data_IF_684169555762
#
_entry.id   IF_684169555762
#
_cell.length_a   1.000
_cell.length_b   1.000
_cell.length_c   1.000
_cell.angle_alpha   90.00
_cell.angle_beta   90.00
_cell.angle_gamma   90.00
#
_symmetry.space_group_name_H-M   'P 1'
#
loop_
_entity.id
_entity.type
_entity.pdbx_description
1 polymer ?
#
# COMPACT_ATOMS: atom_id res chain seq x y z
N UNK A 1 30.37 9.52 -29.73
CA UNK A 1 31.26 9.81 -28.61
C UNK A 1 30.89 10.88 -27.91
N UNK A 2 29.57 11.57 -26.95
CA UNK A 2 30.10 12.96 -26.37
C UNK A 2 30.39 12.69 -25.11
N UNK A 3 31.33 13.26 -25.16
CA UNK A 3 32.08 13.43 -23.47
C UNK A 3 31.36 14.72 -22.60
N UNK A 4 30.84 14.68 -21.57
CA UNK A 4 30.55 16.02 -21.06
C UNK A 4 31.45 16.21 -19.82
N UNK A 5 32.00 17.67 -20.12
CA UNK A 5 33.23 17.64 -19.47
C UNK A 5 32.52 18.51 -18.44
N UNK A 6 32.22 18.31 -17.05
CA UNK A 6 32.03 19.58 -15.71
C UNK A 6 33.17 19.78 -15.17
N UNK A 7 33.65 20.84 -15.33
CA UNK A 7 34.53 21.64 -14.70
C UNK A 7 34.34 22.33 -13.09
N UNK A 8 34.77 21.49 -12.30
CA UNK A 8 34.53 22.12 -10.82
C UNK A 8 36.28 22.76 -10.63
N UNK A 9 35.89 24.36 -10.33
CA UNK A 9 37.11 24.80 -10.17
C UNK A 9 37.06 24.70 -8.13
N UNK A 10 38.28 24.51 -8.00
CA UNK A 10 38.85 24.30 -6.53
C UNK A 10 39.94 25.63 -6.08
N UNK A 11 39.64 26.73 -6.11
CA UNK A 11 40.33 27.95 -5.10
C UNK A 11 40.80 27.70 -4.02
N UNK A 12 42.05 26.75 -3.88
CA UNK A 12 43.27 26.98 -2.63
C UNK A 12 43.87 28.32 -2.76
N UNK A 13 43.20 29.36 -1.66
CA UNK A 13 44.42 30.50 -1.23
C UNK A 13 45.52 30.68 -0.41
N UNK A 14 46.59 29.70 -1.01
CA UNK A 14 47.42 30.17 -0.50
C UNK A 14 48.85 29.35 -1.66
N UNK A 15 49.39 30.59 -2.77
CA UNK A 15 50.65 30.77 -3.25
C UNK A 15 50.03 29.93 -4.67
N UNK A 16 50.50 30.49 -5.87
CA UNK A 16 50.88 30.32 -6.91
C UNK A 16 50.68 29.21 -7.36
N UNK A 17 49.41 28.62 -7.94
CA UNK A 17 49.14 27.50 -8.93
C UNK A 17 47.70 27.26 -9.26
N UNK A 18 47.02 27.29 -10.56
CA UNK A 18 45.89 26.73 -10.87
C UNK A 18 45.79 25.45 -11.11
N UNK A 19 45.54 24.23 -10.25
CA UNK A 19 45.68 23.14 -10.53
C UNK A 19 43.94 22.71 -10.87
N UNK A 20 43.78 22.50 -12.08
CA UNK A 20 42.37 21.51 -12.69
C UNK A 20 42.90 20.22 -12.19
N UNK A 21 42.20 20.17 -11.03
CA UNK A 21 41.92 18.18 -10.10
C UNK A 21 40.76 18.05 -11.65
N UNK A 22 40.81 17.58 -12.58
CA UNK A 22 39.59 16.70 -13.09
C UNK A 22 39.54 15.34 -12.40
N UNK A 23 38.59 15.39 -11.28
CA UNK A 23 38.22 13.75 -10.76
C UNK A 23 37.37 12.88 -11.69
N UNK A 24 38.10 12.30 -12.86
CA UNK A 24 37.24 11.37 -13.59
C UNK A 24 36.94 10.26 -12.46
N UNK A 25 35.92 10.03 -12.54
CA UNK A 25 34.83 8.95 -11.44
C UNK A 25 35.32 7.96 -12.25
N UNK A 26 36.36 7.17 -12.02
CA UNK A 26 36.57 5.56 -12.55
C UNK A 26 35.44 4.97 -13.03
N UNK A 27 35.24 4.90 -14.66
CA UNK A 27 34.29 4.02 -15.18
C UNK A 27 34.12 2.90 -14.65
N UNK A 28 34.61 2.45 -13.77
CA UNK A 28 34.89 0.86 -13.34
C UNK A 28 34.66 0.86 -11.77
N UNK A 29 33.76 1.52 -11.62
CA UNK A 29 33.66 1.53 -10.11
C UNK A 29 32.26 0.97 -9.51
N UNK A 30 32.49 -0.37 -9.09
CA UNK A 30 31.48 -0.97 -8.13
C UNK A 30 30.96 -0.45 -6.94
N UNK A 31 29.55 -0.10 -7.35
CA UNK A 31 28.83 0.97 -6.24
C UNK A 31 27.80 0.63 -6.53
N UNK A 32 27.18 0.65 -5.50
CA UNK A 32 25.85 0.48 -4.60
C UNK A 32 25.16 1.76 -4.29
N UNK A 33 24.47 2.18 -5.41
CA UNK A 33 23.92 3.86 -4.70
C UNK A 33 22.69 3.56 -3.78
N UNK A 34 21.64 3.07 -3.89
CA UNK A 34 20.68 2.38 -2.94
C UNK A 34 19.91 1.41 -3.19
N UNK A 35 19.33 0.53 -2.27
CA UNK A 35 17.90 0.07 -1.71
C UNK A 35 16.81 0.11 -1.09
N UNK A 36 15.95 -0.20 -1.88
CA UNK A 36 14.46 -0.05 -1.04
C UNK A 36 13.72 -1.37 -1.62
N UNK A 37 12.09 -0.97 -1.00
CA UNK A 37 10.84 -1.65 -1.17
C UNK A 37 10.23 0.02 -1.49
N UNK A 38 9.60 -0.33 -3.06
CA UNK A 38 8.51 0.32 -3.39
C UNK A 38 7.35 0.06 -4.05
N UNK A 39 6.33 0.40 -3.59
CA UNK A 39 6.05 1.92 -2.56
C UNK A 39 6.22 0.86 -1.06
N UNK A 40 6.83 1.62 -0.08
CA UNK A 40 6.73 0.96 1.72
C UNK A 40 6.46 2.24 2.12
N UNK A 41 6.09 2.03 3.94
CA UNK A 41 6.36 2.89 4.53
C UNK A 41 7.01 2.33 6.06
N UNK A 42 6.84 3.40 6.81
CA UNK A 42 7.15 2.67 8.34
C UNK A 42 6.22 2.70 9.48
N UNK A 43 6.08 1.77 10.17
CA UNK A 43 5.13 1.30 11.22
C UNK A 43 5.69 0.88 12.05
N UNK A 44 5.68 1.28 13.35
CA UNK A 44 6.10 0.16 14.36
C UNK A 44 7.70 0.03 14.60
N UNK A 45 8.30 0.66 13.52
CA UNK A 45 9.97 0.41 13.14
C UNK A 45 10.05 -0.74 11.75
N UNK A 46 8.66 -0.86 11.71
CA UNK A 46 9.01 -1.90 10.02
C UNK A 46 8.70 -1.54 8.68
N UNK A 47 9.30 -2.00 8.29
CA UNK A 47 8.98 -1.40 6.63
C UNK A 47 7.97 -2.43 6.41
N UNK A 48 6.57 -1.20 5.58
CA UNK A 48 5.66 -1.90 5.35
C UNK A 48 5.33 -1.84 4.07
N UNK A 49 4.67 -3.12 3.71
CA UNK A 49 4.59 -2.67 1.62
C UNK A 49 3.49 -3.68 1.67
N UNK A 50 2.68 -3.50 0.35
CA UNK A 50 1.50 -3.81 -0.14
C UNK A 50 1.53 -4.55 -1.33
N UNK A 51 -0.03 -5.30 -1.62
CA UNK A 51 0.65 -6.20 -3.69
C UNK A 51 1.33 -5.00 -4.16
N UNK A 52 2.52 -5.61 -5.18
CA UNK A 52 2.83 -5.20 -6.14
C UNK A 52 3.98 -3.80 -5.95
N UNK A 53 4.51 -3.87 -4.88
CA UNK A 53 5.48 -3.55 -3.97
C UNK A 53 6.83 -4.24 -4.67
N UNK A 54 7.43 -3.55 -4.96
CA UNK A 54 9.13 -3.62 -5.73
C UNK A 54 10.22 -3.67 -4.72
N UNK A 55 11.27 -4.58 -4.76
CA UNK A 55 12.93 -4.53 -4.41
C UNK A 55 13.02 -3.54 -5.26
N UNK A 56 13.83 -2.51 -5.09
CA UNK A 56 14.23 -1.51 -5.97
C UNK A 56 16.03 -1.26 -5.46
N UNK A 57 16.75 -1.64 -6.29
CA UNK A 57 18.03 -1.29 -6.48
C UNK A 57 19.05 -0.80 -7.52
N UNK A 58 19.45 0.32 -6.79
CA UNK A 58 20.43 1.19 -7.79
C UNK A 58 21.62 1.11 -7.52
N UNK A 59 22.50 0.24 -8.91
CA UNK A 59 23.57 0.15 -8.44
C UNK A 59 24.51 -0.16 -10.13
N UNK A 60 26.01 -0.11 -10.09
CA UNK A 60 26.63 -0.09 -11.27
C UNK A 60 27.37 -1.36 -11.47
N UNK A 61 28.21 -1.95 -12.52
CA UNK A 61 28.64 -2.96 -13.13
C UNK A 61 28.34 -3.98 -12.07
N UNK A 62 26.89 -4.43 -12.17
CA UNK A 62 26.65 -5.33 -11.06
C UNK A 62 25.99 -7.20 -12.52
N UNK A 63 26.93 -7.82 -11.89
CA UNK A 63 26.41 -9.14 -12.86
C UNK A 63 24.91 -9.68 -12.32
N UNK A 64 24.29 -10.22 -11.48
CA UNK A 64 23.30 -10.40 -10.74
C UNK A 64 23.27 -9.77 -9.42
N UNK A 65 22.05 -9.34 -8.92
CA UNK A 65 21.53 -9.37 -7.63
C UNK A 65 20.48 -10.66 -7.29
N UNK A 66 20.52 -10.43 -6.04
CA UNK A 66 19.37 -11.64 -5.89
C UNK A 66 18.77 -11.05 -3.70
N UNK A 67 17.27 -10.90 -3.51
CA UNK A 67 16.80 -10.35 -2.81
C UNK A 67 16.92 -11.50 -1.28
N UNK A 68 17.27 -11.35 -0.54
CA UNK A 68 17.93 -12.03 0.55
C UNK A 68 17.36 -11.68 1.83
N UNK A 69 16.87 -12.74 2.78
CA UNK A 69 15.63 -12.19 3.74
C UNK A 69 16.24 -13.67 5.22
N UNK A 70 15.99 -13.24 6.49
CA UNK A 70 15.75 -13.88 7.63
C UNK A 70 14.31 -13.66 7.85
N UNK A 71 13.54 -14.55 7.85
CA UNK A 71 12.10 -14.97 7.91
C UNK A 71 11.76 -14.75 10.06
N UNK A 72 11.41 -14.20 9.68
CA UNK A 72 10.36 -13.77 11.33
C UNK A 72 9.64 -14.77 11.70
N UNK A 73 9.66 -15.43 13.09
CA UNK A 73 8.30 -16.25 13.88
C UNK A 73 8.37 -17.60 13.00
N UNK A 74 9.77 -18.52 12.33
CA UNK A 74 9.51 -19.46 11.74
C UNK A 74 10.21 -20.56 12.47
N UNK A 75 11.54 -19.72 13.39
CA UNK A 75 12.34 -20.82 13.77
C UNK A 75 13.79 -21.38 12.70
N UNK A 76 13.72 -20.60 11.45
CA UNK A 76 14.42 -21.04 10.46
C UNK A 76 15.00 -19.71 10.69
N UNK A 77 16.65 -20.31 10.86
CA UNK A 77 17.94 -19.43 11.19
C UNK A 77 19.24 -19.28 9.93
N UNK A 78 18.74 -19.78 8.82
CA UNK A 78 19.31 -19.27 7.67
C UNK A 78 18.63 -18.58 6.67
N UNK A 79 19.65 -17.74 5.85
CA UNK A 79 18.55 -16.89 4.80
C UNK A 79 17.91 -17.42 3.83
N UNK A 80 17.10 -16.84 3.42
CA UNK A 80 16.21 -17.31 2.24
C UNK A 80 16.31 -16.41 1.55
N UNK A 81 16.00 -17.22 0.18
CA UNK A 81 15.92 -15.91 -1.31
C UNK A 81 14.50 -15.75 -1.46
N UNK A 82 14.13 -14.10 -1.60
CA UNK A 82 12.85 -13.79 -1.84
C UNK A 82 12.75 -13.77 -4.02
N UNK A 83 14.24 -13.97 -4.43
CA UNK A 83 14.20 -14.18 -5.38
C UNK A 83 15.37 -13.22 -6.38
N UNK A 84 15.57 -13.91 -7.60
CA UNK A 84 16.66 -12.47 -8.43
C UNK A 84 15.99 -11.27 -8.91
N UNK A 85 16.70 -10.23 -8.86
CA UNK A 85 16.57 -9.64 -9.38
C UNK A 85 16.53 -9.32 -10.63
N UNK A 86 15.98 -8.35 -11.53
CA UNK A 86 16.40 -8.37 -13.22
C UNK A 86 16.53 -6.77 -13.54
N UNK A 87 17.59 -6.56 -14.09
CA UNK A 87 17.53 -5.17 -14.88
C UNK A 87 16.76 -4.91 -15.77
N UNK A 88 15.90 -3.49 -15.41
CA UNK A 88 15.24 -2.34 -15.47
C UNK A 88 15.48 -1.10 -16.36
N UNK A 89 16.63 -0.78 -16.30
CA UNK A 89 17.17 0.17 -16.94
C UNK A 89 18.60 0.49 -16.46
N UNK A 90 19.26 0.67 -17.96
CA UNK A 90 20.71 0.85 -18.09
C UNK A 90 20.92 2.15 -18.19
N UNK A 91 21.58 2.77 -17.56
CA UNK A 91 21.95 4.59 -17.82
C UNK A 91 23.59 4.44 -17.86
N UNK A 92 24.47 5.14 -18.06
CA UNK A 92 25.45 6.19 -18.09
C UNK A 92 25.81 6.10 -16.65
N UNK A 93 24.89 6.26 -15.69
CA UNK A 93 25.30 6.96 -13.99
C UNK A 93 24.87 5.59 -13.67
N UNK A 94 23.84 4.78 -13.77
CA UNK A 94 23.19 4.11 -12.45
C UNK A 94 22.04 3.15 -13.34
N UNK A 95 22.63 1.51 -12.90
CA UNK A 95 21.27 1.16 -13.28
C UNK A 95 20.36 0.64 -12.69
N UNK A 96 19.04 0.13 -12.65
CA UNK A 96 18.28 0.06 -12.07
C UNK A 96 17.49 -1.43 -12.38
N UNK A 97 17.76 -2.46 -11.29
CA UNK A 97 17.16 -3.62 -11.44
C UNK A 97 15.89 -3.56 -10.05
N UNK A 98 14.71 -4.99 -10.34
CA UNK A 98 13.62 -4.72 -9.60
C UNK A 98 13.31 -6.05 -9.46
N UNK A 99 12.78 -6.88 -8.21
CA UNK A 99 12.33 -7.57 -7.90
C UNK A 99 10.86 -7.80 -7.50
N UNK A 100 9.72 -7.60 -8.01
CA UNK A 100 8.31 -7.75 -7.43
C UNK A 100 8.44 -8.55 -6.15
N UNK A 101 7.90 -8.18 -4.84
CA UNK A 101 7.67 -9.02 -4.20
C UNK A 101 6.83 -9.90 -3.44
N UNK A 102 7.22 -11.00 -3.34
CA UNK A 102 6.09 -12.08 -2.80
C UNK A 102 5.27 -11.22 -1.66
N UNK A 103 3.99 -11.57 -1.77
CA UNK A 103 3.09 -11.02 -0.43
C UNK A 103 2.94 -11.84 0.68
N UNK A 104 4.46 -12.52 0.92
CA UNK A 104 4.40 -13.45 2.29
C UNK A 104 5.72 -13.29 3.00
N UNK A 105 6.47 -12.17 2.34
CA UNK A 105 7.40 -11.67 3.62
C UNK A 105 7.16 -11.39 4.97
N UNK A 106 7.43 -11.69 5.74
CA UNK A 106 7.56 -11.24 6.94
C UNK A 106 9.23 -11.04 7.75
N UNK A 107 9.97 -10.46 8.20
CA UNK A 107 11.53 -10.44 8.27
C UNK A 107 11.93 -9.24 9.19
N UNK A 108 12.73 -9.83 9.71
CA UNK A 108 13.50 -9.22 10.43
C UNK A 108 14.87 -8.51 10.34
N UNK A 109 15.67 -9.04 8.98
CA UNK A 109 16.50 -8.43 7.89
C UNK A 109 16.12 -9.12 6.46
N UNK A 110 16.59 -7.71 5.45
CA UNK A 110 16.19 -8.10 4.71
C UNK A 110 17.48 -6.99 3.65
N UNK A 111 17.75 -7.75 2.58
CA UNK A 111 19.26 -6.91 1.70
C UNK A 111 19.03 -7.66 0.33
N UNK A 112 19.90 -6.96 -0.30
CA UNK A 112 20.19 -7.54 -1.78
C UNK A 112 21.63 -8.27 -1.74
N UNK A 113 21.85 -9.61 -2.01
CA UNK A 113 23.07 -10.06 -2.55
C UNK A 113 23.70 -9.90 -4.31
N UNK A 114 24.58 -9.13 -4.14
CA UNK A 114 25.18 -8.16 -5.52
C UNK A 114 26.29 -9.52 -5.54
N UNK A 115 26.27 -9.83 -7.20
CA UNK A 115 27.94 -9.90 -7.80
C UNK A 115 28.04 -8.83 -8.69
N UNK A 116 29.12 -8.41 -8.60
CA UNK A 116 29.65 -7.85 -9.42
C UNK A 116 30.41 -8.33 -11.09
N UNK A 117 30.95 -7.42 -11.73
CA UNK A 117 31.50 -8.10 -12.85
C UNK A 117 32.47 -8.94 -13.06
N UNK A 118 33.11 -7.97 -11.91
CA UNK A 118 34.65 -8.71 -11.47
C UNK A 118 34.42 -10.01 -10.93
N UNK A 119 33.34 -10.29 -10.37
CA UNK A 119 33.35 -11.31 -9.84
C UNK A 119 33.09 -11.18 -8.38
N UNK A 120 33.01 -9.97 -7.94
CA UNK A 120 33.28 -10.03 -6.65
C UNK A 120 31.44 -9.83 -5.89
N UNK A 121 31.27 -10.14 -4.53
CA UNK A 121 30.43 -10.33 -3.63
C UNK A 121 30.17 -9.38 -3.14
N UNK A 122 29.13 -8.22 -2.61
CA UNK A 122 29.02 -7.80 -2.01
C UNK A 122 26.88 -7.96 -1.17
N UNK A 123 26.55 -7.33 -0.06
CA UNK A 123 25.62 -6.97 0.32
C UNK A 123 24.99 -5.66 0.63
N UNK A 124 24.17 -5.19 -0.14
CA UNK A 124 23.30 -3.80 0.11
C UNK A 124 23.19 -3.61 1.77
N UNK A 125 22.99 -2.37 2.17
CA UNK A 125 22.15 -1.94 3.59
C UNK A 125 20.84 -3.00 3.70
N UNK A 126 20.64 -3.07 5.19
CA UNK A 126 19.63 -4.00 5.77
C UNK A 126 18.53 -3.02 6.00
N UNK A 127 17.26 -3.48 5.84
CA UNK A 127 16.17 -2.58 5.75
C UNK A 127 15.82 -2.92 7.20
N UNK A 128 16.33 -4.34 7.62
CA UNK A 128 15.98 -4.51 9.26
C UNK A 128 14.65 -5.08 8.66
N UNK A 129 13.79 -4.69 9.68
CA UNK A 129 12.33 -5.47 9.83
C UNK A 129 11.34 -4.98 8.83
N UNK A 130 10.70 -6.02 8.39
CA UNK A 130 10.12 -5.80 6.80
C UNK A 130 8.57 -7.06 7.52
N UNK A 131 7.81 -5.98 6.37
CA UNK A 131 6.21 -6.89 6.43
C UNK A 131 5.38 -6.30 5.49
N UNK A 132 4.86 -7.57 5.01
CA UNK A 132 3.67 -7.33 3.94
C UNK A 132 1.78 -7.16 5.29
N UNK A 133 1.61 -5.84 4.69
CA UNK A 133 0.36 -5.13 4.97
C UNK A 133 -0.78 -5.91 4.30
N UNK A 134 -1.68 -6.88 3.72
CA UNK A 134 -2.62 -6.77 3.20
C UNK A 134 -3.47 -5.53 3.59
N UNK A 135 -2.89 -4.07 2.98
CA UNK A 135 -3.81 -3.06 2.82
C UNK A 135 -5.09 -3.26 1.39
N UNK A 136 -5.99 -4.41 1.79
CA UNK A 136 -6.81 -4.05 0.68
C UNK A 136 -6.78 -2.70 0.25
N UNK A 137 -6.61 -2.44 -1.05
CA UNK A 137 -6.66 -0.86 -1.66
C UNK A 137 -7.42 -0.28 -0.92
N UNK A 138 -7.71 0.83 -0.16
CA UNK A 138 -8.27 1.88 -0.14
C UNK A 138 -7.47 2.54 -1.05
N UNK A 139 -7.81 2.28 -2.51
CA UNK A 139 -7.51 3.60 -3.27
C UNK A 139 -7.25 4.67 -3.14
N UNK A 140 -6.05 5.18 -2.86
CA UNK A 140 -5.03 6.22 -3.19
C UNK A 140 -6.16 7.51 -4.21
N UNK A 141 -7.37 6.83 -4.38
CA UNK A 141 -8.55 8.33 -5.12
C UNK A 141 -9.04 8.61 -4.31
N UNK A 142 -9.23 9.75 -4.26
CA UNK A 142 -10.44 10.64 -3.06
C UNK A 142 -12.08 10.51 -3.53
N UNK A 143 -11.83 8.57 -4.32
CA UNK A 143 -13.03 7.91 -4.43
C UNK A 143 -13.94 6.94 -3.33
N UNK A 144 -14.99 7.11 -3.00
CA UNK A 144 -15.40 6.16 -1.63
C UNK A 144 -15.67 5.00 -2.23
N UNK A 145 -15.08 3.91 -2.47
CA UNK A 145 -15.80 2.58 -3.37
C UNK A 145 -17.03 1.83 -2.34
N UNK A 146 -17.36 0.93 -2.52
CA UNK A 146 -18.24 0.10 -2.01
C UNK A 146 -17.54 -0.81 -0.83
N UNK A 147 -16.22 -1.30 -1.27
CA UNK A 147 -15.60 -2.33 -0.11
C UNK A 147 -14.70 -1.35 1.15
N UNK A 148 -14.60 0.09 0.63
CA UNK A 148 -14.16 1.08 1.87
C UNK A 148 -15.30 1.33 2.21
N UNK A 149 -16.31 1.39 2.06
CA UNK A 149 -17.75 1.60 2.79
C UNK A 149 -17.67 0.49 3.91
N UNK A 150 -17.87 -0.88 2.93
CA UNK A 150 -17.58 -1.77 4.23
C UNK A 150 -16.61 -2.35 5.10
N UNK A 151 -15.67 -1.73 4.42
CA UNK A 151 -14.57 -2.30 6.06
C UNK A 151 -14.76 -0.98 6.91
N UNK A 152 -15.04 0.15 6.57
CA UNK A 152 -15.23 1.25 7.54
C UNK A 152 -16.50 1.03 8.41
N UNK A 153 -17.27 0.98 7.66
CA UNK A 153 -18.82 0.15 8.54
C UNK A 153 -18.83 -1.75 9.19
N UNK A 154 -18.17 -1.97 8.49
CA UNK A 154 -18.11 -3.46 9.31
C UNK A 154 -18.94 -3.94 10.39
N UNK A 155 -18.21 -2.89 11.62
CA UNK A 155 -18.87 -3.07 13.02
C UNK A 155 -20.65 -2.61 13.73
N UNK A 156 -20.60 -1.72 12.52
CA UNK A 156 -22.01 -1.19 12.72
C UNK A 156 -22.76 -1.90 11.73
N UNK A 157 -22.73 -2.21 10.51
CA UNK A 157 -23.82 -2.86 10.08
C UNK A 157 -24.46 -4.06 10.56
N UNK A 158 -25.76 -4.33 10.13
CA UNK A 158 -26.63 -5.49 10.49
C UNK A 158 -25.82 -6.88 10.23
N UNK A 159 -24.88 -6.77 8.97
CA UNK A 159 -23.86 -8.04 8.99
C UNK A 159 -22.81 -7.60 7.99
N UNK A 160 -21.72 -8.00 8.28
CA UNK A 160 -19.94 -7.81 7.85
C UNK A 160 -20.18 -7.40 5.82
N UNK A 161 -21.40 -8.51 5.57
CA UNK A 161 -22.08 -8.22 4.04
C UNK A 161 -22.88 -7.95 3.67
N UNK A 162 -23.10 -7.27 2.56
CA UNK A 162 -24.24 -6.47 1.64
C UNK A 162 -24.54 -7.45 1.05
N UNK A 163 -25.21 -8.17 0.65
CA UNK A 163 -25.11 -9.17 -0.64
C UNK A 163 -26.39 -8.41 -1.14
N UNK A 164 -26.59 -8.77 -2.83
CA UNK A 164 -27.73 -7.95 -2.98
C UNK A 164 -29.03 -9.36 -3.90
N UNK A 165 -28.04 -10.67 -3.18
CA UNK A 165 -29.20 -11.50 -3.48
C UNK A 165 -29.40 -11.64 -1.59
N UNK A 166 -30.95 -13.09 -1.59
CA UNK A 166 -30.95 -13.28 -0.44
C UNK A 166 -30.80 -14.06 0.00
N UNK A 167 -30.14 -13.38 1.65
CA UNK A 167 -29.55 -14.19 2.77
C UNK A 167 -30.56 -14.79 3.88
N UNK A 168 -30.56 -16.11 3.55
CA UNK A 168 -31.46 -17.22 4.21
C UNK A 168 -31.23 -16.57 6.24
N UNK A 169 -32.76 -16.10 6.09
CA UNK A 169 -32.75 -15.67 8.08
C UNK A 169 -32.48 -14.83 8.26
N UNK A 170 -31.84 -13.87 7.42
CA UNK A 170 -31.01 -12.50 7.44
C UNK A 170 -32.41 -11.19 6.50
N UNK A 171 -31.85 -11.19 5.60
CA UNK A 171 -32.97 -10.41 4.49
C UNK A 171 -32.50 -10.88 3.37
N UNK A 172 -34.04 -10.20 2.42
CA UNK A 172 -33.67 -10.56 1.27
C UNK A 172 -33.11 -9.93 -0.19
N UNK A 173 -32.38 -8.28 0.26
CA UNK A 173 -31.61 -7.88 -0.36
C UNK A 173 -30.70 -7.14 0.41
N UNK A 174 -30.08 -6.63 -0.02
CA UNK A 174 -28.88 -5.09 0.25
C UNK A 174 -28.10 -4.30 -0.47
N UNK A 175 -28.70 -3.05 -0.70
CA UNK A 175 -28.10 -1.91 -1.25
C UNK A 175 -27.29 -0.90 -1.08
N UNK A 176 -26.18 -0.78 -1.43
CA UNK A 176 -25.05 0.23 -1.03
C UNK A 176 -25.53 1.24 -2.11
N UNK A 177 -25.66 2.79 -1.77
CA UNK A 177 -25.24 3.55 -2.54
C UNK A 177 -24.69 5.06 -1.89
N UNK A 178 -23.74 5.63 -2.80
CA UNK A 178 -22.69 6.07 -2.81
C UNK A 178 -22.70 7.40 -3.13
N UNK A 179 -23.17 8.81 -2.79
CA UNK A 179 -23.21 9.61 -3.43
C UNK A 179 -22.24 11.08 -3.03
N UNK A 180 -21.79 11.70 -3.94
CA UNK A 180 -21.04 12.78 -3.67
C UNK A 180 -21.91 14.09 -3.24
N UNK A 181 -21.47 14.90 -2.24
CA UNK A 181 -21.99 15.42 -1.92
C UNK A 181 -20.37 16.83 -1.66
N UNK A 182 -20.43 17.67 -2.30
CA UNK A 182 -18.93 18.43 -2.38
C UNK A 182 -17.98 17.65 -1.52
N UNK A 183 -17.61 17.97 -0.51
CA UNK A 183 -16.33 17.48 -0.33
C UNK A 183 -16.90 16.22 0.50
N UNK A 184 -18.26 15.81 0.93
CA UNK A 184 -18.51 14.76 1.64
C UNK A 184 -19.13 13.42 0.81
N UNK A 185 -19.32 12.39 1.34
CA UNK A 185 -20.43 10.96 0.60
C UNK A 185 -20.89 10.76 1.61
N UNK A 186 -22.44 10.69 0.73
CA UNK A 186 -23.43 10.31 1.44
C UNK A 186 -23.30 9.11 0.92
N UNK A 187 -23.58 8.31 2.44
CA UNK A 187 -23.52 6.63 2.17
C UNK A 187 -25.11 6.22 2.62
N UNK A 188 -25.73 5.75 1.85
CA UNK A 188 -26.91 5.18 1.99
C UNK A 188 -26.66 3.35 1.48
N UNK A 189 -27.08 3.15 3.03
CA UNK A 189 -27.50 1.11 3.08
C UNK A 189 -28.43 0.72 3.47
N UNK A 190 -28.85 -0.11 2.44
CA UNK A 190 -30.44 -0.31 2.56
C UNK A 190 -30.76 -1.99 2.96
N UNK A 191 -30.91 -2.59 3.80
CA UNK A 191 -31.65 -3.62 3.75
C UNK A 191 -33.32 -4.19 3.84
N UNK A 192 -33.38 -4.83 3.08
CA UNK A 192 -34.68 -4.86 2.75
C UNK A 192 -34.98 -6.49 2.81
N UNK A 193 -36.49 -6.77 2.85
CA UNK A 193 -37.00 -7.93 3.36
C UNK A 193 -36.33 -8.89 4.50
N UNK A 194 -36.24 -7.89 5.33
CA UNK A 194 -35.54 -8.57 6.94
C UNK A 194 -36.40 -9.97 7.34
N UNK A 195 -36.08 -10.54 8.17
CA UNK A 195 -36.96 -11.72 8.73
C UNK A 195 -37.12 -11.68 9.96
N UNK A 196 -37.71 -10.24 10.14
CA UNK A 196 -38.67 -9.66 11.49
C UNK A 196 -39.92 -9.83 11.18
N UNK A 197 -40.63 -9.93 12.49
CA UNK A 197 -42.15 -10.00 12.50
C UNK A 197 -42.79 -7.85 11.71
N UNK A 198 -42.26 -7.39 12.25
CA UNK A 198 -42.60 -5.92 12.59
C UNK A 198 -41.75 -5.43 11.57
N UNK A 199 -40.82 -5.64 11.51
CA UNK A 199 -39.35 -4.36 10.76
C UNK A 199 -39.40 -5.09 9.17
N UNK A 200 -39.75 -4.49 8.05
CA UNK A 200 -39.71 -5.03 6.74
C UNK A 200 -38.10 -4.18 6.21
N UNK A 201 -37.83 -3.33 6.12
CA UNK A 201 -36.89 -3.03 5.96
C UNK A 201 -35.94 -1.74 6.80
N UNK A 202 -34.02 -2.14 6.72
CA UNK A 202 -33.58 -1.54 7.97
C UNK A 202 -32.77 -0.42 7.07
N UNK A 203 -32.23 0.86 7.19
CA UNK A 203 -31.56 2.26 6.70
C UNK A 203 -30.74 3.01 7.55
N UNK A 204 -29.24 2.20 6.89
CA UNK A 204 -28.33 3.13 7.51
C UNK A 204 -28.14 4.47 6.53
N UNK A 205 -27.63 5.61 7.39
CA UNK A 205 -27.39 6.58 6.53
C UNK A 205 -26.27 7.30 7.04
N UNK A 206 -24.65 7.63 6.52
CA UNK A 206 -24.37 8.26 7.02
C UNK A 206 -23.56 9.14 5.95
N UNK A 207 -22.45 10.04 6.32
CA UNK A 207 -21.92 11.04 5.57
C UNK A 207 -20.18 10.31 5.83
N UNK A 208 -19.42 10.60 4.74
CA UNK A 208 -17.88 10.08 5.40
C UNK A 208 -17.05 10.87 4.66
N UNK A 209 -16.03 11.53 5.13
CA UNK A 209 -15.04 12.74 4.65
C UNK A 209 -13.74 11.81 4.74
N UNK A 210 -12.64 12.30 3.60
CA UNK A 210 -11.37 12.05 3.77
C UNK A 210 -10.40 13.23 4.03
N UNK A 211 -10.11 13.31 5.60
CA UNK A 211 -9.43 13.91 5.82
C UNK A 211 -7.72 13.28 6.76
N UNK A 212 -6.54 14.15 6.69
CA UNK A 212 -5.52 13.47 6.63
C UNK A 212 -4.86 12.09 6.61
N UNK A 213 -5.40 11.78 5.22
CA UNK A 213 -5.51 10.39 4.76
C UNK A 213 -6.25 9.35 5.44
N UNK A 214 -7.08 9.93 6.04
CA UNK A 214 -8.43 8.59 6.48
C UNK A 214 -9.20 8.81 6.40
N UNK A 215 -10.55 7.78 5.86
CA UNK A 215 -11.76 8.12 5.81
C UNK A 215 -12.99 8.34 7.63
N UNK A 216 -13.34 9.06 7.85
CA UNK A 216 -13.80 9.75 8.93
C UNK A 216 -15.23 9.61 8.25
N UNK A 217 -16.52 8.67 9.80
CA UNK A 217 -17.57 8.25 9.42
C UNK A 217 -18.13 9.78 10.88
N UNK A 218 -18.99 10.26 9.89
CA UNK A 218 -19.43 11.12 10.47
C UNK A 218 -21.06 11.22 10.95
N UNK A 219 -22.41 12.00 11.27
CA UNK A 219 -23.49 11.60 11.98
C UNK A 219 -24.26 10.56 11.33
N UNK A 220 -24.47 9.67 12.39
CA UNK A 220 -25.14 8.26 11.54
C UNK A 220 -26.81 8.12 11.93
N UNK A 221 -27.82 8.51 10.90
CA UNK A 221 -28.89 7.89 11.36
C UNK A 221 -29.24 6.64 10.72
N UNK A 222 -30.42 6.09 11.57
CA UNK A 222 -30.98 4.84 11.34
C UNK A 222 -32.64 5.24 11.56
N UNK A 223 -32.70 4.23 10.46
CA UNK A 223 -34.27 4.28 10.03
C UNK A 223 -35.30 3.11 9.73
N UNK A 224 -36.13 2.92 9.66
CA UNK A 224 -36.50 1.52 9.11
C UNK A 224 -37.96 1.44 8.69
N UNK A 225 -38.57 0.36 8.05
CA UNK A 225 -39.20 0.49 7.29
C UNK A 225 -40.26 -0.78 7.82
N UNK A 226 -41.67 -0.95 8.40
CA UNK A 226 -42.65 -1.53 9.24
C UNK A 226 -43.39 -2.20 7.92
N UNK A 227 -43.55 -3.75 8.02
CA UNK A 227 -44.69 -4.08 7.33
C UNK A 227 -46.02 -4.01 7.48
N UNK A 228 -46.54 -4.07 6.22
CA UNK A 228 -47.86 -3.48 6.43
C UNK A 228 -48.68 -4.05 7.60
N UNK A 229 -49.71 -2.64 8.19
CA UNK A 229 -50.19 -2.84 9.24
C UNK A 229 -49.67 -2.78 10.54
N UNK A 230 -47.96 -2.80 10.59
CA UNK A 230 -47.06 -2.96 11.54
C UNK A 230 -46.69 -1.73 11.79
N UNK A 231 -46.98 -0.07 10.99
CA UNK A 231 -47.09 1.00 11.60
C UNK A 231 -46.78 1.41 10.33
N UNK A 232 -45.27 2.44 10.68
CA UNK A 232 -45.02 3.39 9.18
C UNK A 232 -44.31 2.41 7.99
N UNK A 233 -45.02 2.79 7.10
CA UNK A 233 -44.60 1.98 5.11
C UNK A 233 -43.81 3.40 5.04
N UNK A 234 -43.20 4.60 5.24
CA UNK A 234 -42.20 5.08 4.59
C UNK A 234 -40.69 4.62 5.85
N UNK A 235 -39.54 5.10 5.49
CA UNK A 235 -38.17 4.67 6.26
C UNK A 235 -38.71 5.97 7.49
N UNK A 236 -38.56 5.81 8.91
CA UNK A 236 -38.58 6.60 9.84
C UNK A 236 -38.00 6.24 11.31
N UNK A 237 -37.16 6.84 12.15
CA UNK A 237 -37.04 6.37 13.37
C UNK A 237 -37.94 5.97 14.30
N UNK A 238 -39.17 5.88 14.16
CA UNK A 238 -40.23 5.51 14.63
C UNK A 238 -39.58 4.08 14.84
N UNK A 239 -40.36 3.28 15.81
CA UNK A 239 -40.76 2.25 16.37
C UNK A 239 -41.76 1.29 15.74
N UNK A 240 -41.56 0.33 14.87
CA UNK A 240 -42.48 -0.72 14.01
C UNK A 240 -43.42 -1.32 15.24
N UNK A 241 -44.70 -1.99 15.06
CA UNK A 241 -45.90 -2.27 16.19
C UNK A 241 -45.90 -3.93 16.40
#
# INVERSE_FOLDING_TARGET
MNKVLITVLVIAAIGGGYFAVTNELPKNQELVTSFSIEPSYKFEGWTMYNPGAKAVLVAKNIKSAEVRYYPTGTGITESVSAGKMTKVKESTYDNIWELKLPITILATNLWAEIEYLSGNKTKTSDLGNVGYEYKRNIQSGNELTKEVVMQLLKDKLWNSECSSERVVGKYASCKIEINKVSSDWIVTITYDGLYDDSVKASRYKTAITYQDGQWLEGNVSRTQQCWPDRGHQDFSSESCI
#
